data_IF_482750355683
#
_entry.id   IF_482750355683
#
_cell.length_a   1.000
_cell.length_b   1.000
_cell.length_c   1.000
_cell.angle_alpha   90.00
_cell.angle_beta   90.00
_cell.angle_gamma   90.00
#
_symmetry.space_group_name_H-M   'P 1'
#
loop_
_entity.id
_entity.type
_entity.pdbx_description
1 polymer ?
#
# COMPACT_ATOMS: atom_id res chain seq x y z
N UNK A 1 34.68 -14.35 -34.04
CA UNK A 1 33.38 -12.69 -34.60
C UNK A 1 32.21 -13.42 -34.09
N UNK A 2 31.96 -14.25 -33.26
CA UNK A 2 30.25 -14.51 -33.12
C UNK A 2 30.06 -15.37 -31.85
N UNK A 3 31.21 -14.95 -31.15
CA UNK A 3 30.86 -15.53 -29.54
C UNK A 3 31.05 -14.40 -28.60
N UNK A 4 31.41 -13.06 -29.19
CA UNK A 4 30.70 -11.76 -28.70
C UNK A 4 29.42 -11.59 -28.69
N UNK A 5 28.70 -11.64 -29.58
CA UNK A 5 27.36 -11.41 -29.87
C UNK A 5 26.34 -12.27 -28.92
N UNK A 6 26.90 -13.25 -28.64
CA UNK A 6 25.88 -14.02 -27.15
C UNK A 6 26.19 -13.57 -26.31
N UNK A 7 27.45 -12.81 -25.69
CA UNK A 7 27.17 -12.54 -24.50
C UNK A 7 26.69 -10.77 -24.62
N UNK A 8 26.82 -10.05 -25.69
CA UNK A 8 25.51 -9.09 -25.27
C UNK A 8 24.24 -9.82 -25.26
N UNK A 9 23.53 -10.60 -25.59
CA UNK A 9 22.04 -11.54 -25.63
C UNK A 9 21.75 -12.15 -24.21
N UNK A 10 22.98 -12.72 -23.50
CA UNK A 10 23.56 -13.31 -22.34
C UNK A 10 23.18 -12.40 -21.45
N UNK A 11 23.63 -11.34 -21.54
CA UNK A 11 24.11 -10.23 -20.49
C UNK A 11 23.01 -9.51 -20.39
N UNK A 12 21.37 -10.06 -20.91
CA UNK A 12 20.04 -9.63 -20.44
C UNK A 12 19.53 -10.41 -19.08
N UNK A 13 20.52 -11.50 -18.76
CA UNK A 13 19.75 -12.04 -17.55
C UNK A 13 20.52 -11.52 -16.59
N UNK A 14 21.23 -10.38 -15.91
CA UNK A 14 21.57 -9.74 -15.41
C UNK A 14 20.12 -9.43 -14.05
N UNK A 15 20.16 -10.06 -13.26
CA UNK A 15 19.01 -9.87 -11.80
C UNK A 15 17.55 -9.83 -12.86
N UNK A 16 16.32 -10.57 -11.93
CA UNK A 16 15.13 -9.83 -11.97
C UNK A 16 15.56 -8.22 -11.10
N UNK A 17 15.67 -7.24 -12.37
CA UNK A 17 14.88 -5.62 -12.34
C UNK A 17 13.98 -5.55 -10.91
N UNK A 18 14.10 -5.58 -10.31
CA UNK A 18 13.09 -5.82 -9.05
C UNK A 18 11.99 -4.17 -9.63
N UNK A 19 10.85 -4.22 -9.80
CA UNK A 19 10.18 -3.26 -10.54
C UNK A 19 10.30 -1.91 -9.71
N UNK A 20 10.58 -0.84 -10.41
CA UNK A 20 11.08 0.72 -9.61
C UNK A 20 9.40 1.20 -9.23
N UNK A 21 8.65 0.81 -9.95
CA UNK A 21 7.28 1.05 -10.10
C UNK A 21 6.19 0.89 -10.02
N UNK A 22 4.52 1.28 -9.19
CA UNK A 22 3.53 0.35 -9.84
C UNK A 22 3.22 -0.50 -11.17
N UNK A 23 3.68 0.54 -12.39
CA UNK A 23 3.30 0.30 -13.51
C UNK A 23 4.13 -1.04 -13.73
N UNK A 24 5.66 -0.65 -13.89
CA UNK A 24 6.45 -1.80 -13.98
C UNK A 24 6.13 -3.60 -13.04
N UNK A 25 6.10 -3.48 -11.91
CA UNK A 25 5.70 -4.52 -11.22
C UNK A 25 4.61 -4.93 -12.10
N UNK A 26 3.39 -4.32 -12.58
CA UNK A 26 2.66 -5.24 -12.86
C UNK A 26 2.62 -5.71 -14.08
N UNK A 27 4.00 -4.69 -15.04
CA UNK A 27 4.19 -5.55 -16.14
C UNK A 27 5.06 -6.68 -16.52
N UNK A 28 5.87 -6.86 -14.99
CA UNK A 28 6.90 -7.52 -14.71
C UNK A 28 5.90 -8.97 -14.38
N UNK A 29 4.72 -9.10 -13.55
CA UNK A 29 4.10 -9.70 -13.19
C UNK A 29 3.18 -10.57 -14.77
N UNK A 30 2.49 -9.74 -15.67
CA UNK A 30 2.51 -10.13 -16.74
C UNK A 30 3.59 -10.70 -17.58
N UNK A 31 4.93 -10.43 -17.83
CA UNK A 31 5.84 -11.18 -18.72
C UNK A 31 6.18 -12.33 -17.90
N UNK A 32 6.49 -12.24 -16.90
CA UNK A 32 6.92 -13.71 -16.50
C UNK A 32 5.71 -14.75 -16.00
N UNK A 33 4.48 -14.15 -16.15
CA UNK A 33 3.37 -15.47 -16.11
C UNK A 33 3.13 -15.69 -17.48
N UNK A 34 3.36 -14.99 -18.50
CA UNK A 34 3.39 -15.43 -19.89
C UNK A 34 4.45 -16.61 -20.16
N UNK A 35 5.69 -16.40 -19.65
CA UNK A 35 6.94 -16.60 -20.29
C UNK A 35 6.51 -18.29 -19.22
N UNK A 36 6.11 -17.91 -18.18
CA UNK A 36 6.04 -19.71 -17.30
C UNK A 36 4.74 -20.26 -18.31
N UNK A 37 3.63 -19.79 -18.64
CA UNK A 37 2.97 -20.45 -19.40
C UNK A 37 2.86 -21.06 -20.83
N UNK A 38 4.25 -19.95 -21.45
CA UNK A 38 5.11 -20.28 -22.51
C UNK A 38 6.00 -21.47 -22.28
N UNK A 39 6.44 -21.39 -21.03
CA UNK A 39 7.47 -22.70 -21.01
C UNK A 39 6.69 -24.32 -20.67
N UNK A 40 5.59 -24.30 -20.12
CA UNK A 40 5.01 -25.21 -19.79
C UNK A 40 3.90 -25.70 -20.65
N UNK A 41 3.62 -24.57 -21.61
CA UNK A 41 2.45 -24.66 -22.79
C UNK A 41 3.16 -25.84 -23.98
N UNK A 42 4.66 -25.26 -24.52
CA UNK A 42 5.82 -25.90 -25.46
C UNK A 42 6.00 -27.25 -25.30
N UNK A 43 5.52 -27.91 -24.37
CA UNK A 43 5.69 -29.48 -24.49
C UNK A 43 4.42 -29.92 -25.26
N UNK A 44 4.23 -30.87 -26.44
CA UNK A 44 3.65 -32.23 -26.30
C UNK A 44 3.37 -33.20 -25.68
N UNK A 45 4.03 -32.59 -24.63
CA UNK A 45 3.31 -33.96 -23.66
C UNK A 45 1.91 -33.75 -22.42
N UNK A 46 1.04 -34.76 -22.26
CA UNK A 46 -0.04 -34.45 -21.35
C UNK A 46 0.77 -34.05 -20.07
N UNK A 47 -0.01 -32.91 -19.87
CA UNK A 47 0.17 -32.02 -18.98
C UNK A 47 -0.41 -32.63 -17.86
N UNK A 48 0.35 -33.01 -16.52
CA UNK A 48 -0.24 -33.41 -15.32
C UNK A 48 -1.40 -32.78 -14.48
N UNK A 49 -2.79 -32.88 -14.16
CA UNK A 49 -3.82 -32.13 -13.39
C UNK A 49 -3.62 -31.29 -12.92
N UNK A 50 -2.09 -31.17 -11.98
CA UNK A 50 -1.58 -30.18 -11.26
C UNK A 50 -1.11 -28.94 -12.16
N UNK A 51 -0.08 -29.54 -12.93
CA UNK A 51 0.54 -28.71 -13.90
C UNK A 51 -1.07 -27.71 -14.70
N UNK A 52 -1.89 -28.05 -15.31
CA UNK A 52 -3.15 -27.47 -15.96
C UNK A 52 -3.56 -26.50 -15.16
N UNK A 53 -3.75 -27.13 -13.29
CA UNK A 53 -4.40 -25.82 -13.07
C UNK A 53 -3.30 -25.08 -12.84
N UNK A 54 -2.06 -25.23 -12.47
CA UNK A 54 -1.08 -24.37 -12.29
C UNK A 54 -1.13 -23.01 -13.43
N UNK A 55 -1.33 -23.64 -14.43
CA UNK A 55 -1.26 -22.89 -16.15
C UNK A 55 -2.46 -21.92 -15.89
N UNK A 56 -3.75 -22.50 -15.79
CA UNK A 56 -4.79 -21.62 -15.44
C UNK A 56 -4.55 -20.83 -14.37
N UNK A 57 -4.23 -20.89 -13.10
CA UNK A 57 -4.02 -20.01 -12.33
C UNK A 57 -2.82 -19.09 -12.65
N UNK A 58 -1.61 -19.26 -13.23
CA UNK A 58 -0.85 -18.36 -13.99
C UNK A 58 -1.46 -17.28 -15.08
N UNK A 59 -2.35 -18.09 -15.98
CA UNK A 59 -3.37 -17.11 -16.73
C UNK A 59 -4.25 -16.32 -16.06
N UNK A 60 -5.07 -16.67 -14.57
CA UNK A 60 -5.79 -15.91 -14.01
C UNK A 60 -4.82 -14.29 -13.62
N UNK A 61 -3.56 -14.77 -12.88
CA UNK A 61 -2.55 -13.65 -12.57
C UNK A 61 -2.29 -12.87 -13.79
N UNK A 62 -2.24 -13.12 -14.72
CA UNK A 62 -1.56 -12.83 -15.81
C UNK A 62 -2.83 -11.52 -16.02
N UNK A 63 -4.03 -11.82 -16.12
CA UNK A 63 -5.26 -11.45 -16.76
C UNK A 63 -5.59 -10.21 -15.67
N UNK A 64 -5.25 -10.40 -14.42
CA UNK A 64 -5.19 -9.32 -13.03
C UNK A 64 -4.25 -8.45 -13.13
N UNK A 65 -3.13 -8.69 -13.51
CA UNK A 65 -2.10 -7.85 -13.70
C UNK A 65 -2.07 -6.97 -15.18
N UNK A 66 -2.79 -7.65 -15.95
CA UNK A 66 -3.28 -6.80 -17.46
C UNK A 66 -4.57 -5.58 -17.05
N UNK A 67 -5.51 -6.25 -16.50
CA UNK A 67 -6.37 -5.06 -15.48
C UNK A 67 -5.75 -3.97 -15.15
N UNK A 68 -5.27 -4.38 -14.12
CA UNK A 68 -4.36 -3.57 -13.36
C UNK A 68 -3.65 -2.69 -14.19
N UNK A 69 -2.91 -3.24 -14.90
CA UNK A 69 -1.72 -2.00 -15.88
C UNK A 69 -3.04 -0.80 -16.47
N UNK A 70 -4.07 -1.66 -17.50
CA UNK A 70 -5.03 -0.75 -17.83
C UNK A 70 -5.32 0.12 -17.11
N UNK A 71 -5.95 0.10 -15.46
CA UNK A 71 -6.49 1.06 -14.79
C UNK A 71 -5.27 1.84 -14.61
N UNK A 72 -3.93 1.52 -14.54
CA UNK A 72 -2.97 2.66 -14.02
C UNK A 72 -2.72 3.75 -15.48
N UNK A 73 -3.30 2.64 -16.81
CA UNK A 73 -2.21 4.09 -17.88
C UNK A 73 -3.34 4.37 -18.28
N UNK A 74 -4.56 4.45 -18.12
CA UNK A 74 -5.40 5.40 -18.61
C UNK A 74 -5.18 7.42 -18.35
N UNK A 75 -4.96 7.72 -19.01
CA UNK A 75 -4.35 9.20 -19.42
C UNK A 75 -5.62 10.40 -18.64
N UNK A 76 -7.26 9.37 -19.31
CA UNK A 76 -8.77 10.43 -19.35
C UNK A 76 -8.95 9.39 -18.31
N UNK A 77 -9.68 10.01 -17.06
CA UNK A 77 -10.48 9.71 -15.90
C UNK A 77 -9.45 9.44 -14.75
N UNK A 78 -10.30 10.23 -13.38
CA UNK A 78 -9.28 9.81 -12.29
C UNK A 78 -9.92 8.33 -11.77
N UNK A 79 -8.63 7.65 -12.10
CA UNK A 79 -8.65 5.97 -11.07
C UNK A 79 -8.32 6.22 -9.60
N UNK A 80 -9.31 6.06 -8.76
CA UNK A 80 -8.95 5.96 -7.62
C UNK A 80 -8.68 4.06 -6.76
N UNK A 81 -8.01 4.73 -5.91
CA UNK A 81 -7.29 3.28 -5.30
C UNK A 81 -8.53 2.50 -4.85
N UNK A 82 -10.02 3.25 -4.47
CA UNK A 82 -10.91 2.61 -3.84
C UNK A 82 -11.62 2.12 -5.11
N UNK A 83 -11.27 2.05 -6.71
CA UNK A 83 -11.64 1.21 -8.07
C UNK A 83 -11.19 0.31 -8.19
N UNK A 84 -9.22 0.53 -7.52
CA UNK A 84 -8.31 -0.56 -7.65
C UNK A 84 -8.57 -1.47 -6.89
N UNK A 85 -9.49 -1.45 -5.81
CA UNK A 85 -9.48 -1.96 -4.88
C UNK A 85 -10.33 -3.68 -5.53
N UNK A 86 -11.06 -3.67 -5.71
CA UNK A 86 -11.23 -4.89 -6.39
C UNK A 86 -9.77 -5.59 -7.41
N UNK A 87 -9.41 -4.95 -8.11
CA UNK A 87 -8.46 -5.33 -8.87
C UNK A 87 -7.50 -6.39 -8.07
N UNK A 88 -6.78 -5.32 -7.25
CA UNK A 88 -6.13 -5.28 -6.31
C UNK A 88 -6.32 -6.91 -5.68
N UNK A 89 -7.16 -6.83 -5.19
CA UNK A 89 -8.12 -8.27 -4.40
C UNK A 89 -8.04 -9.20 -5.45
N UNK A 90 -8.64 -9.10 -6.57
CA UNK A 90 -8.56 -9.95 -7.69
C UNK A 90 -6.91 -10.99 -8.33
N UNK A 91 -5.71 -9.94 -8.21
CA UNK A 91 -4.52 -9.97 -7.96
C UNK A 91 -4.09 -11.41 -7.04
N UNK A 92 -4.34 -10.41 -5.59
CA UNK A 92 -4.12 -11.08 -4.57
C UNK A 92 -4.57 -12.91 -4.39
N UNK A 93 -5.50 -12.64 -4.52
CA UNK A 93 -6.04 -13.96 -5.36
C UNK A 93 -5.60 -14.61 -6.00
N UNK A 94 -5.49 -14.38 -7.13
CA UNK A 94 -4.95 -14.99 -8.07
C UNK A 94 -3.38 -15.28 -7.69
N UNK A 95 -2.77 -14.33 -7.09
CA UNK A 95 -0.94 -15.00 -6.71
C UNK A 95 -0.98 -15.93 -5.81
N UNK A 96 -2.28 -16.04 -4.32
CA UNK A 96 -1.79 -17.36 -3.66
C UNK A 96 -2.41 -18.14 -4.46
N UNK A 97 -3.59 -18.30 -5.43
CA UNK A 97 -3.86 -19.71 -5.72
C UNK A 97 -2.91 -20.21 -6.38
N UNK A 98 -2.12 -19.27 -7.51
CA UNK A 98 -0.70 -19.52 -8.18
C UNK A 98 0.12 -19.92 -7.14
N UNK A 99 0.65 -19.49 -6.11
CA UNK A 99 1.57 -19.59 -5.27
C UNK A 99 1.26 -21.15 -4.87
N UNK A 100 0.00 -21.35 -4.62
CA UNK A 100 -0.28 -23.01 -3.72
C UNK A 100 0.18 -23.87 -5.21
N UNK A 101 -0.44 -23.62 -6.52
CA UNK A 101 -0.44 -24.65 -7.26
C UNK A 101 1.09 -24.91 -8.20
N UNK A 102 1.29 -23.80 -7.94
CA UNK A 102 2.93 -23.63 -8.66
C UNK A 102 3.74 -24.61 -7.92
N UNK A 103 3.56 -24.84 -6.52
CA UNK A 103 4.18 -25.77 -5.55
C UNK A 103 3.93 -27.11 -6.06
N UNK A 104 2.92 -27.21 -6.18
CA UNK A 104 2.20 -29.14 -6.79
C UNK A 104 2.34 -29.01 -8.29
N UNK A 105 2.98 -28.69 -8.90
CA UNK A 105 3.24 -28.48 -10.66
C UNK A 105 4.82 -29.31 -10.94
N UNK A 106 5.77 -29.41 -10.23
CA UNK A 106 7.12 -30.27 -10.24
C UNK A 106 7.87 -29.48 -11.33
N UNK A 107 8.25 -27.97 -11.35
CA UNK A 107 8.78 -27.62 -12.02
C UNK A 107 10.58 -27.98 -12.38
N UNK A 108 10.65 -27.24 -13.25
CA UNK A 108 12.49 -27.08 -13.27
C UNK A 108 12.75 -26.22 -12.56
N UNK A 109 13.92 -26.28 -12.24
CA UNK A 109 14.79 -25.03 -10.81
C UNK A 109 14.57 -23.24 -11.84
N UNK A 110 14.82 -23.07 -13.17
CA UNK A 110 14.37 -21.93 -13.29
C UNK A 110 13.05 -21.62 -13.93
N UNK A 111 11.99 -22.42 -13.84
CA UNK A 111 10.60 -22.18 -13.86
C UNK A 111 10.12 -21.57 -12.65
N UNK A 112 10.63 -22.24 -11.55
CA UNK A 112 10.51 -22.07 -10.17
C UNK A 112 11.09 -20.71 -9.34
N UNK A 113 12.24 -20.58 -10.25
CA UNK A 113 13.16 -19.30 -9.66
C UNK A 113 12.17 -17.91 -10.26
N UNK A 114 11.76 -17.98 -12.11
CA UNK A 114 10.74 -17.67 -12.31
C UNK A 114 9.14 -17.30 -11.57
N UNK A 115 8.62 -18.17 -11.34
CA UNK A 115 7.48 -18.38 -10.22
C UNK A 115 7.53 -17.18 -9.12
N UNK A 116 9.00 -17.47 -8.32
CA UNK A 116 8.82 -17.17 -7.03
C UNK A 116 9.41 -15.41 -7.29
N UNK A 117 9.89 -15.41 -8.22
CA UNK A 117 9.75 -13.69 -8.82
C UNK A 117 8.42 -12.68 -8.88
N UNK A 118 8.10 -13.93 -9.87
CA UNK A 118 6.74 -13.30 -9.91
C UNK A 118 5.40 -12.96 -8.97
N UNK A 119 5.76 -14.14 -8.02
CA UNK A 119 4.81 -13.78 -6.77
C UNK A 119 5.07 -12.43 -5.39
N UNK A 120 6.54 -12.93 -5.61
CA UNK A 120 7.30 -11.78 -4.96
C UNK A 120 7.04 -10.67 -5.36
N UNK A 121 6.95 -9.95 -6.62
CA UNK A 121 6.20 -8.63 -6.92
C UNK A 121 4.77 -8.63 -6.97
N UNK A 122 4.17 -9.59 -6.92
CA UNK A 122 2.77 -9.63 -6.81
C UNK A 122 2.13 -9.23 -5.17
N UNK A 123 3.29 -9.22 -4.28
CA UNK A 123 3.34 -9.07 -2.88
C UNK A 123 3.92 -7.45 -2.57
N UNK A 124 4.72 -7.21 -3.00
CA UNK A 124 5.26 -6.07 -3.31
C UNK A 124 4.13 -4.88 -3.86
N UNK A 125 3.66 -5.09 -5.09
CA UNK A 125 2.56 -4.52 -5.37
C UNK A 125 1.66 -4.55 -4.20
N UNK A 126 0.86 -5.51 -3.62
CA UNK A 126 0.03 -5.21 -2.91
C UNK A 126 -0.18 -4.20 -1.88
N UNK A 127 1.49 -4.87 -1.43
CA UNK A 127 1.48 -4.25 0.03
C UNK A 127 1.82 -2.77 -0.09
N UNK A 128 2.15 -2.24 -1.16
CA UNK A 128 2.14 -0.95 -1.14
C UNK A 128 1.13 0.07 -1.85
N UNK A 129 0.33 -0.76 -2.45
CA UNK A 129 -1.17 -0.27 -2.77
C UNK A 129 -1.94 -0.42 -1.40
N UNK A 130 -1.81 -1.12 -0.51
CA UNK A 130 -2.50 -0.95 0.56
C UNK A 130 -2.02 -0.08 1.68
N UNK A 131 -0.51 0.21 0.79
CA UNK A 131 -0.40 1.76 1.61
C UNK A 131 -0.72 2.92 1.14
N UNK A 132 -1.09 2.95 0.11
CA UNK A 132 -1.38 4.02 -0.50
C UNK A 132 -3.27 4.02 -0.47
N UNK A 133 -3.98 2.76 -0.47
CA UNK A 133 -5.02 2.92 0.08
C UNK A 133 -5.33 3.44 1.07
N UNK A 134 -4.39 2.82 2.43
CA UNK A 134 -4.59 3.78 3.51
C UNK A 134 -4.42 5.26 3.44
N UNK A 135 -3.44 5.91 2.42
CA UNK A 135 -3.37 6.88 2.37
C UNK A 135 -4.23 7.59 1.84
N UNK A 136 -5.12 7.73 0.95
CA UNK A 136 -6.20 8.24 0.18
C UNK A 136 -7.50 7.77 0.31
N UNK A 137 -7.79 7.41 1.76
CA UNK A 137 -9.48 6.99 1.54
C UNK A 137 -10.39 7.72 1.26
N UNK A 138 -10.45 7.71 -0.12
CA UNK A 138 -12.38 8.23 -0.30
C UNK A 138 -11.86 9.40 -0.65
N UNK A 139 -10.82 10.24 -1.23
CA UNK A 139 -11.32 11.44 -1.75
C UNK A 139 -9.97 11.72 -3.17
N UNK A 140 -10.34 12.46 -4.03
CA UNK A 140 -9.96 13.37 -5.13
C UNK A 140 -8.04 13.03 -5.22
N UNK A 141 -7.75 12.82 -6.24
CA UNK A 141 -6.73 11.65 -6.36
C UNK A 141 -5.56 11.68 -7.58
N UNK A 142 -4.24 11.77 -7.58
CA UNK A 142 -2.94 11.49 -8.34
C UNK A 142 -4.04 11.07 -10.06
N UNK A 143 -4.05 11.38 -10.59
CA UNK A 143 -4.79 10.85 -11.84
C UNK A 143 -3.68 9.65 -12.68
N UNK A 144 -4.40 8.62 -12.84
CA UNK A 144 -3.47 6.98 -13.17
C UNK A 144 -2.55 7.29 -13.09
N UNK A 145 -1.64 8.04 -14.70
CA UNK A 145 -0.59 8.51 -14.61
C UNK A 145 0.73 8.76 -13.32
N UNK A 146 0.03 9.57 -12.24
CA UNK A 146 0.74 9.48 -11.13
C UNK A 146 0.91 8.55 -10.14
N UNK A 147 -0.33 7.43 -10.06
CA UNK A 147 -0.19 6.65 -9.45
C UNK A 147 0.69 5.65 -9.61
N UNK A 148 0.73 5.44 -11.56
CA UNK A 148 1.70 4.37 -12.16
C UNK A 148 2.87 4.60 -11.59
N UNK A 149 3.35 6.32 -11.72
CA UNK A 149 4.59 6.30 -11.52
C UNK A 149 5.48 6.02 -9.70
N UNK A 150 4.23 5.91 -9.03
CA UNK A 150 4.21 5.52 -7.84
C UNK A 150 5.87 4.87 -7.40
N UNK A 151 6.64 4.59 -6.70
CA UNK A 151 7.75 4.19 -6.22
C UNK A 151 7.22 3.19 -5.91
N UNK A 152 7.77 1.87 -5.78
CA UNK A 152 7.27 0.37 -5.03
C UNK A 152 7.82 0.28 -3.53
N UNK A 153 9.29 1.02 -3.45
CA UNK A 153 10.44 1.12 -2.43
C UNK A 153 10.82 2.60 -1.76
N UNK A 154 10.43 2.68 -0.54
CA UNK A 154 10.54 3.84 0.33
C UNK A 154 9.15 4.27 0.31
N UNK A 155 8.34 4.51 1.24
CA UNK A 155 7.29 5.60 2.22
C UNK A 155 7.45 6.83 0.87
N UNK A 156 6.76 7.47 -0.23
CA UNK A 156 6.77 8.46 -1.00
C UNK A 156 6.90 9.37 -0.17
N UNK A 157 7.45 10.77 -1.04
CA UNK A 157 8.58 11.65 0.16
C UNK A 157 7.41 12.21 0.92
N UNK A 158 7.61 12.45 2.12
CA UNK A 158 6.58 13.21 2.90
C UNK A 158 6.79 14.73 2.36
N UNK A 159 5.38 14.67 2.53
CA UNK A 159 4.21 15.54 1.63
C UNK A 159 4.74 16.79 2.89
N UNK A 160 5.68 17.64 2.39
CA UNK A 160 5.52 19.12 3.10
C UNK A 160 4.36 19.87 2.27
N UNK A 161 3.11 20.49 3.38
CA UNK A 161 1.81 20.90 2.85
C UNK A 161 2.33 21.64 2.29
N UNK A 162 2.32 21.77 0.58
CA UNK A 162 2.53 22.71 0.01
C UNK A 162 0.67 22.74 -0.74
N UNK A 163 0.48 22.59 -0.44
CA UNK A 163 -1.53 22.63 -0.70
C UNK A 163 -2.47 22.16 -0.23
N UNK A 164 -3.50 22.92 0.02
CA UNK A 164 -4.75 22.83 1.27
C UNK A 164 -4.93 20.86 1.07
N UNK A 165 -4.77 20.22 0.13
CA UNK A 165 -4.84 18.61 -0.30
C UNK A 165 -4.30 17.96 0.77
N UNK A 166 -2.85 18.52 0.72
CA UNK A 166 -1.85 17.55 1.44
C UNK A 166 -2.23 17.71 3.20
N UNK A 167 -2.30 18.44 3.53
CA UNK A 167 -2.86 18.49 5.18
C UNK A 167 -4.45 18.33 5.18
N UNK A 168 -5.15 18.18 4.54
CA UNK A 168 -6.38 17.60 4.54
C UNK A 168 -5.46 15.73 4.62
N UNK A 169 -5.05 15.54 3.98
CA UNK A 169 -4.50 14.32 3.70
C UNK A 169 -3.94 13.93 4.87
N UNK A 170 -3.15 14.50 5.71
CA UNK A 170 -2.80 14.35 7.22
C UNK A 170 -3.35 14.31 8.12
N UNK A 171 -4.03 15.16 8.64
CA UNK A 171 -5.29 15.35 9.85
C UNK A 171 -6.08 14.34 8.97
N UNK A 172 -6.35 13.87 8.01
CA UNK A 172 -7.43 12.63 7.96
C UNK A 172 -6.53 11.03 8.81
N UNK A 173 -5.30 11.08 8.48
CA UNK A 173 -4.25 10.23 9.00
C UNK A 173 -4.50 10.22 10.58
N UNK A 174 -4.49 11.74 10.87
CA UNK A 174 -4.49 11.70 12.33
C UNK A 174 -6.03 11.39 13.18
N UNK A 175 -6.91 11.46 12.24
CA UNK A 175 -8.33 10.93 12.76
C UNK A 175 -8.39 9.28 12.95
N UNK A 176 -7.90 8.78 11.82
CA UNK A 176 -7.74 7.50 11.55
C UNK A 176 -7.04 6.63 12.95
N UNK A 177 -5.79 7.27 12.96
CA UNK A 177 -4.75 7.21 14.25
C UNK A 177 -5.63 6.60 15.67
N UNK A 178 -5.98 8.08 15.64
CA UNK A 178 -7.00 8.56 16.74
C UNK A 178 -8.05 7.60 16.93
N UNK A 179 -8.71 6.92 16.28
CA UNK A 179 -10.01 6.14 15.99
C UNK A 179 -9.04 4.82 16.97
N UNK A 180 -8.49 4.03 16.28
CA UNK A 180 -7.75 2.98 16.47
C UNK A 180 -6.53 2.70 17.77
N UNK A 181 -6.14 3.74 18.39
CA UNK A 181 -5.66 4.14 19.52
C UNK A 181 -6.11 3.89 20.85
N UNK A 182 -7.78 3.85 20.82
CA UNK A 182 -8.39 3.39 21.60
C UNK A 182 -9.34 1.81 21.33
N UNK A 183 -8.89 1.03 20.42
CA UNK A 183 -9.75 -0.17 19.99
C UNK A 183 -8.41 -0.75 20.70
N UNK A 184 -7.49 -1.25 20.94
CA UNK A 184 -6.52 -1.99 21.41
C UNK A 184 -7.21 -2.55 22.85
N UNK A 185 -7.80 -2.37 23.77
CA UNK A 185 -8.41 -2.48 24.67
C UNK A 185 -8.75 -3.88 25.02
N UNK A 186 -9.24 -4.86 24.26
CA UNK A 186 -9.93 -5.99 25.30
C UNK A 186 -8.99 -7.27 26.10
N UNK A 187 -7.67 -6.94 25.02
CA UNK A 187 -6.47 -7.70 25.51
C UNK A 187 -5.77 -7.79 26.92
N UNK A 188 -5.43 -6.49 27.33
CA UNK A 188 -4.55 -6.19 28.06
C UNK A 188 -5.31 -5.92 29.54
N UNK A 189 -6.82 -5.51 29.68
CA UNK A 189 -7.72 -5.39 31.01
C UNK A 189 -7.39 -6.41 31.60
N UNK A 190 -6.90 -7.59 31.64
CA UNK A 190 -6.56 -8.92 32.74
C UNK A 190 -5.50 -8.94 33.28
N UNK A 191 -4.57 -8.56 32.27
CA UNK A 191 -2.44 -8.92 33.28
C UNK A 191 -2.25 -7.87 33.56
N UNK A 192 -2.97 -6.35 33.53
CA UNK A 192 -2.19 -5.16 34.66
C UNK A 192 -3.02 -4.71 35.35
N UNK A 193 -2.76 -5.48 36.97
CA UNK A 193 -3.84 -4.81 37.66
C UNK A 193 -3.13 -3.84 38.57
N UNK A 194 -3.32 -2.73 38.10
CA UNK A 194 -2.58 -1.86 39.01
C UNK A 194 -1.92 -0.55 38.06
N UNK A 195 -2.03 -0.58 36.72
CA UNK A 195 -1.52 0.84 36.16
C UNK A 195 -2.90 1.79 34.91
N UNK A 196 -2.79 2.66 35.57
CA UNK A 196 -3.72 3.58 35.14
C UNK A 196 -4.45 3.13 34.25
N UNK A 197 -5.96 3.22 34.79
CA UNK A 197 -7.02 3.84 34.16
C UNK A 197 -7.39 4.54 33.35
N UNK A 198 -6.75 4.29 32.13
CA UNK A 198 -7.00 5.35 30.78
C UNK A 198 -8.27 6.07 31.71
N UNK A 199 -8.75 7.13 31.24
CA UNK A 199 -9.68 7.67 31.48
C UNK A 199 -9.92 7.27 29.38
N UNK A 200 -11.60 6.88 29.57
CA UNK A 200 -12.16 6.74 28.62
C UNK A 200 -12.71 8.02 28.20
N UNK A 201 -12.70 9.16 28.44
CA UNK A 201 -13.13 10.48 28.72
C UNK A 201 -11.85 10.98 27.62
N UNK A 202 -10.65 10.86 27.75
CA UNK A 202 -9.50 11.57 26.94
C UNK A 202 -9.80 10.95 25.46
N UNK A 203 -9.63 9.50 25.47
CA UNK A 203 -9.71 9.05 24.18
C UNK A 203 -10.83 9.58 23.21
N UNK A 204 -11.97 9.37 23.97
CA UNK A 204 -13.14 10.01 23.13
C UNK A 204 -13.23 11.60 23.01
N UNK A 205 -11.94 12.49 23.71
CA UNK A 205 -11.72 13.58 23.24
C UNK A 205 -10.63 13.81 22.32
N UNK A 206 -10.05 12.92 22.34
CA UNK A 206 -8.53 13.08 21.45
C UNK A 206 -9.68 12.67 19.56
N UNK A 207 -10.67 11.45 20.00
CA UNK A 207 -11.05 11.31 18.50
C UNK A 207 -11.81 12.26 18.17
N UNK A 208 -13.18 13.09 19.34
CA UNK A 208 -13.78 14.48 18.76
C UNK A 208 -12.29 15.46 18.29
N UNK A 209 -11.61 15.66 19.13
CA UNK A 209 -10.67 16.88 18.38
C UNK A 209 -9.79 16.76 16.99
N UNK A 210 -9.91 15.01 16.70
CA UNK A 210 -9.11 14.96 15.27
C UNK A 210 -10.81 14.77 14.24
N UNK A 211 -11.78 14.73 14.61
CA UNK A 211 -12.54 14.76 14.05
C UNK A 211 -12.76 16.25 13.36
N UNK A 212 -13.38 17.25 14.61
CA UNK A 212 -13.13 18.42 14.79
C UNK A 212 -12.18 19.32 14.02
N UNK A 213 -10.99 19.01 13.90
CA UNK A 213 -9.68 19.39 12.91
C UNK A 213 -9.97 18.98 11.51
N UNK A 214 -10.74 17.57 11.34
CA UNK A 214 -10.32 17.45 9.90
C UNK A 214 -11.59 18.28 9.39
N UNK A 215 -13.04 18.33 9.97
CA UNK A 215 -13.93 19.47 9.75
C UNK A 215 -13.40 20.77 9.70
N UNK A 216 -13.23 21.47 9.97
CA UNK A 216 -12.37 23.12 10.11
C UNK A 216 -11.44 22.54 8.52
N UNK A 217 -10.95 21.97 8.54
CA UNK A 217 -9.58 21.44 7.20
C UNK A 217 -10.23 21.14 6.03
N UNK A 218 -11.28 20.53 6.21
CA UNK A 218 -12.54 20.26 5.18
C UNK A 218 -13.52 21.32 4.60
N UNK A 219 -13.53 22.29 5.30
CA UNK A 219 -14.36 23.21 5.36
C UNK A 219 -14.39 24.87 4.40
N UNK A 220 -13.32 24.19 3.78
CA UNK A 220 -13.23 25.17 2.71
C UNK A 220 -12.48 26.60 3.20
N UNK A 221 -11.39 26.55 4.13
CA UNK A 221 -10.56 27.54 4.44
C UNK A 221 -10.25 28.63 3.82
N UNK A 222 -10.25 30.17 3.71
CA UNK A 222 -9.55 30.59 2.87
C UNK A 222 -8.15 30.92 3.49
N UNK A 223 -7.57 30.37 4.46
CA UNK A 223 -6.19 30.46 5.49
C UNK A 223 -6.22 29.75 5.94
N UNK A 224 -4.68 28.94 5.94
CA UNK A 224 -4.97 27.64 6.84
C UNK A 224 -4.21 27.95 8.26
N UNK A 225 -4.01 29.00 8.68
CA UNK A 225 -3.78 30.00 9.75
C UNK A 225 -5.22 29.73 10.75
N UNK A 226 -6.24 29.83 10.23
CA UNK A 226 -8.01 29.63 10.70
C UNK A 226 -7.97 27.97 11.21
N UNK A 227 -7.44 27.39 10.97
CA UNK A 227 -7.28 25.86 11.27
C UNK A 227 -6.39 25.47 12.72
N UNK A 228 -5.49 26.24 13.01
CA UNK A 228 -4.58 26.57 13.91
C UNK A 228 -5.36 26.25 15.74
N UNK A 229 -6.91 27.05 15.60
CA UNK A 229 -7.40 26.93 17.08
C UNK A 229 -7.42 25.41 17.22
N UNK A 230 -7.96 24.36 15.96
CA UNK A 230 -8.67 23.28 15.92
C UNK A 230 -7.48 22.19 16.16
N UNK A 231 -6.38 22.35 15.34
CA UNK A 231 -5.01 21.46 15.54
C UNK A 231 -4.65 22.00 17.15
N UNK A 232 -4.47 23.04 17.82
CA UNK A 232 -4.22 23.16 19.32
C UNK A 232 -5.37 22.57 19.81
N UNK A 233 -6.21 22.33 19.68
CA UNK A 233 -7.50 21.58 20.59
C UNK A 233 -6.53 19.73 20.10
N UNK A 234 -6.57 19.63 19.05
CA UNK A 234 -6.12 17.83 18.61
C UNK A 234 -4.72 17.88 19.68
N UNK A 235 -3.82 18.56 19.28
CA UNK A 235 -2.60 18.52 20.42
C UNK A 235 -2.59 18.37 21.82
N UNK A 236 -3.48 19.46 22.09
CA UNK A 236 -3.98 19.23 24.18
C UNK A 236 -4.33 18.06 24.18
N UNK A 237 -5.52 17.34 23.80
CA UNK A 237 -6.15 15.85 23.36
C UNK A 237 -5.13 14.85 23.36
N UNK A 238 -3.90 15.12 22.01
CA UNK A 238 -3.04 13.72 21.97
C UNK A 238 -1.94 13.62 23.59
N UNK A 239 -1.51 15.11 24.16
CA UNK A 239 -0.82 15.36 25.39
C UNK A 239 -1.20 14.84 26.47
N UNK A 240 -2.57 14.90 26.69
CA UNK A 240 -3.08 14.33 27.84
C UNK A 240 -2.88 12.83 27.54
N UNK A 241 -2.69 11.99 26.58
CA UNK A 241 -2.84 10.31 26.30
C UNK A 241 -1.50 9.97 26.24
N UNK A 242 -0.71 11.08 25.64
CA UNK A 242 0.97 10.24 24.97
C UNK A 242 1.83 10.04 26.47
N UNK A 243 1.69 10.58 27.41
CA UNK A 243 2.68 10.19 28.43
C UNK A 243 2.14 8.76 28.91
N UNK A 244 1.03 8.60 28.88
CA UNK A 244 0.24 7.51 29.61
C UNK A 244 0.31 6.17 28.55
N UNK A 245 0.24 6.27 27.49
CA UNK A 245 0.08 5.43 26.52
C UNK A 245 1.17 4.34 25.87
N UNK A 246 0.89 3.43 26.00
CA UNK A 246 1.69 2.29 25.08
C UNK A 246 2.11 2.39 23.71
N UNK A 247 3.15 2.08 23.42
CA UNK A 247 3.59 3.02 22.13
C UNK A 247 2.98 1.66 21.21
N UNK A 248 1.85 1.76 21.11
CA UNK A 248 1.50 0.82 19.40
C UNK A 248 2.09 1.55 18.89
N UNK A 249 2.08 0.68 17.29
CA UNK A 249 2.11 1.46 16.01
C UNK A 249 1.23 2.72 15.85
N UNK A 250 0.16 2.69 16.16
CA UNK A 250 -0.83 3.63 15.82
C UNK A 250 -1.00 4.85 16.59
N UNK A 251 -0.34 4.59 17.64
CA UNK A 251 0.00 5.74 18.66
C UNK A 251 1.76 6.76 17.97
N UNK A 252 2.35 5.64 17.89
CA UNK A 252 3.99 6.29 16.80
C UNK A 252 3.33 6.89 15.77
N UNK A 253 2.50 6.33 14.76
CA UNK A 253 2.28 7.42 13.96
C UNK A 253 0.89 8.87 14.11
N UNK A 254 0.45 8.46 14.94
CA UNK A 254 -0.43 9.40 15.64
C UNK A 254 0.75 10.93 16.40
N UNK A 255 1.78 9.94 17.02
CA UNK A 255 2.98 11.04 17.48
C UNK A 255 3.79 11.65 15.96
N UNK A 256 3.72 10.98 15.21
CA UNK A 256 4.87 11.51 13.99
C UNK A 256 3.95 12.76 13.47
N UNK A 257 2.25 11.97 12.55
CA UNK A 257 1.91 13.04 12.83
C UNK A 257 1.85 14.56 12.98
N UNK A 258 1.25 14.36 14.56
CA UNK A 258 1.32 15.39 15.31
C UNK A 258 2.88 16.56 15.59
N UNK A 259 3.31 15.64 15.24
CA UNK A 259 4.95 16.44 15.04
C UNK A 259 5.16 16.88 13.94
N UNK A 260 4.76 16.61 13.00
CA UNK A 260 4.85 16.91 11.42
C UNK A 260 4.00 18.55 11.36
N UNK A 261 2.96 18.87 12.01
CA UNK A 261 1.94 19.38 12.09
C UNK A 261 2.26 20.48 12.98
N UNK A 262 3.25 20.39 14.16
CA UNK A 262 3.68 21.24 15.62
C UNK A 262 5.08 21.61 14.26
N UNK A 263 5.64 21.24 13.40
CA UNK A 263 6.48 21.59 12.23
C UNK A 263 6.08 22.71 11.52
N UNK A 264 4.58 21.86 10.51
CA UNK A 264 3.92 22.99 9.88
C UNK A 264 3.45 24.17 10.59
N UNK A 265 2.67 23.89 11.48
CA UNK A 265 1.58 25.44 12.47
C UNK A 265 3.23 26.23 13.02
N UNK A 266 4.30 25.23 13.28
CA UNK A 266 5.55 26.22 14.06
C UNK A 266 5.79 26.97 12.36
N UNK A 267 5.53 26.71 11.43
CA UNK A 267 6.38 27.66 10.58
C UNK A 267 5.49 28.93 9.69
N UNK A 268 4.36 28.96 10.19
CA UNK A 268 3.08 29.71 9.81
C UNK A 268 2.98 30.69 10.78
#
# INVERSE_FOLDING_TARGET
MRILLALVVAGWLAAPASAESLLDAARHIEGNSRALTLSLGQGQRALSWGQEQALQDLDRLSRAAVRLVEALGFETGGVTPQALKPLLTELAVAANRSAMTLQLAGFSESDAALARATLEEARRLQTKMSELGGRFWGLDQPVGPALAAEPLSGRGEPLVYENPGDLLREVRGVRYSAERVGVCRPYLRGLFLGWSAFDEYDYRELRRAAYDFEAAVSGGYNNVVQTRPDYERLRRAFQRIHPSAYSTFEMRDLERAIERLDRFYGGL
#
